data_IF_446439743122
#
_entry.id   IF_446439743122
#
_cell.length_a   1.000
_cell.length_b   1.000
_cell.length_c   1.000
_cell.angle_alpha   90.00
_cell.angle_beta   90.00
_cell.angle_gamma   90.00
#
_symmetry.space_group_name_H-M   'P 1'
#
loop_
_entity.id
_entity.type
_entity.pdbx_description
1 polymer ?
#
# COMPACT_ATOMS: atom_id res chain seq x y z
N UNK A 1 6.41 -13.55 41.03
CA UNK A 1 8.13 -13.62 41.04
C UNK A 1 7.74 -14.07 39.30
N UNK A 2 8.29 -12.76 38.49
CA UNK A 2 9.01 -13.50 36.68
C UNK A 2 8.47 -14.34 35.99
N UNK A 3 7.61 -13.86 35.10
CA UNK A 3 7.19 -14.40 34.35
C UNK A 3 6.95 -13.15 32.67
N UNK A 4 7.47 -12.07 33.59
CA UNK A 4 7.33 -10.47 32.56
C UNK A 4 8.92 -10.37 31.80
N UNK A 5 10.00 -11.07 31.56
CA UNK A 5 11.36 -10.12 31.24
C UNK A 5 12.40 -11.43 30.45
N UNK A 6 11.35 -11.98 29.36
CA UNK A 6 11.86 -12.66 28.54
C UNK A 6 11.38 -12.75 27.20
N UNK A 7 11.87 -11.74 26.69
CA UNK A 7 11.81 -11.70 24.73
C UNK A 7 12.33 -10.38 24.73
N UNK A 8 13.20 -9.27 25.23
CA UNK A 8 13.91 -8.18 25.65
C UNK A 8 15.47 -8.52 24.47
N UNK A 9 15.82 -10.21 24.43
CA UNK A 9 16.98 -10.57 24.01
C UNK A 9 16.57 -11.44 22.17
N UNK A 10 15.54 -10.80 21.89
CA UNK A 10 15.28 -11.28 20.52
C UNK A 10 15.43 -9.69 19.36
N UNK A 11 16.04 -8.95 19.92
CA UNK A 11 16.36 -7.74 19.36
C UNK A 11 17.63 -7.38 19.45
N UNK A 12 18.38 -7.86 20.15
CA UNK A 12 20.04 -7.49 20.34
C UNK A 12 20.50 -7.99 19.37
N UNK A 13 20.67 -8.80 18.54
CA UNK A 13 21.56 -9.87 17.36
C UNK A 13 20.75 -9.28 16.00
N UNK A 14 19.92 -8.64 15.89
CA UNK A 14 19.36 -8.50 14.69
C UNK A 14 20.62 -7.90 13.53
N UNK A 15 21.17 -8.75 12.56
CA UNK A 15 22.29 -8.23 11.68
C UNK A 15 20.99 -7.56 10.62
N UNK A 16 21.21 -6.49 10.25
CA UNK A 16 20.49 -5.40 9.84
C UNK A 16 21.37 -6.14 8.14
N UNK A 17 20.48 -7.20 7.24
CA UNK A 17 21.21 -6.71 5.89
C UNK A 17 20.90 -6.18 5.20
N UNK A 18 21.77 -5.74 4.19
CA UNK A 18 21.29 -4.38 3.31
C UNK A 18 19.97 -4.91 2.41
N UNK A 19 20.38 -6.34 2.27
CA UNK A 19 18.94 -6.52 1.27
C UNK A 19 17.41 -6.70 1.97
N UNK A 20 17.26 -6.84 3.19
CA UNK A 20 16.24 -6.64 3.44
C UNK A 20 15.67 -5.51 3.65
N UNK A 21 16.54 -4.67 4.19
CA UNK A 21 16.51 -2.96 4.23
C UNK A 21 15.97 -2.84 2.95
N UNK A 22 16.12 -2.85 1.47
CA UNK A 22 15.84 -2.89 0.54
C UNK A 22 14.65 -3.34 0.43
N UNK A 23 14.17 -4.30 0.77
CA UNK A 23 12.91 -4.90 0.66
C UNK A 23 11.93 -4.50 1.59
N UNK A 24 12.37 -3.82 2.69
CA UNK A 24 11.56 -3.25 3.46
C UNK A 24 11.30 -2.17 2.92
N UNK A 25 12.00 -1.42 2.29
CA UNK A 25 11.79 0.19 1.66
C UNK A 25 10.81 0.22 0.51
N UNK A 26 10.72 -1.24 -0.44
CA UNK A 26 9.77 -1.70 -1.30
C UNK A 26 8.80 -1.52 -0.50
N UNK A 27 8.53 -2.54 0.04
CA UNK A 27 7.24 -2.72 0.98
C UNK A 27 6.64 -1.56 1.57
N UNK A 28 7.29 -0.81 2.00
CA UNK A 28 6.89 0.73 2.46
C UNK A 28 6.53 1.31 1.48
N UNK A 29 6.75 1.70 0.14
CA UNK A 29 6.58 2.50 -0.72
C UNK A 29 5.07 1.93 -1.27
N UNK A 30 4.98 0.74 -1.76
CA UNK A 30 3.83 -0.19 -2.08
C UNK A 30 2.35 0.23 -1.13
N UNK A 31 2.81 -0.12 -0.06
CA UNK A 31 1.98 0.85 1.09
C UNK A 31 1.26 1.63 1.31
N UNK A 32 2.45 3.16 0.76
CA UNK A 32 2.09 4.15 1.11
C UNK A 32 0.94 4.62 -0.03
N UNK A 33 1.94 4.27 -1.36
CA UNK A 33 0.83 4.63 -2.41
C UNK A 33 -0.54 4.12 -2.54
N UNK A 34 -0.81 2.83 -1.70
CA UNK A 34 -1.67 2.52 -1.61
C UNK A 34 -2.38 2.95 -0.63
N UNK A 35 -1.59 3.27 0.33
CA UNK A 35 -2.79 4.13 1.43
C UNK A 35 -3.19 5.79 0.57
N UNK A 36 -2.63 6.68 -0.15
CA UNK A 36 -2.62 7.66 -0.45
C UNK A 36 -3.87 7.52 -1.92
N UNK A 37 -3.81 6.27 -2.36
CA UNK A 37 -4.64 5.81 -3.39
C UNK A 37 -6.11 5.43 -2.74
N UNK A 38 -6.02 5.14 -1.56
CA UNK A 38 -7.59 4.72 -0.79
C UNK A 38 -8.45 6.09 -0.28
N UNK A 39 -7.13 7.13 0.12
CA UNK A 39 -7.08 8.26 0.69
C UNK A 39 -7.98 9.18 -0.32
N UNK A 40 -7.41 9.42 -1.38
CA UNK A 40 -7.88 10.27 -2.74
C UNK A 40 -9.39 9.47 -3.37
N UNK A 41 -9.61 7.85 -3.63
CA UNK A 41 -10.61 7.56 -3.78
C UNK A 41 -11.89 7.70 -3.01
N UNK A 42 -11.37 7.28 -1.26
CA UNK A 42 -12.95 7.19 -1.03
C UNK A 42 -13.00 8.91 -0.51
N UNK A 43 -12.81 9.80 -0.08
CA UNK A 43 -12.63 11.20 -0.19
C UNK A 43 -13.73 11.41 -1.16
N UNK A 44 -13.13 11.36 -2.46
CA UNK A 44 -14.26 11.56 -3.74
C UNK A 44 -15.19 11.35 -3.66
N UNK A 45 -15.40 9.66 -3.43
CA UNK A 45 -16.30 8.92 -3.09
C UNK A 45 -17.87 9.46 -2.05
N UNK A 46 -17.61 9.58 -0.79
CA UNK A 46 -18.11 10.01 0.22
C UNK A 46 -18.04 10.98 0.94
N UNK A 47 -16.83 11.89 0.33
CA UNK A 47 -17.39 13.39 0.57
C UNK A 47 -17.84 14.40 -0.23
N UNK A 48 -18.76 15.06 -0.18
CA UNK A 48 -18.98 16.05 -1.27
C UNK A 48 -18.22 17.28 -0.91
N UNK A 49 -18.14 17.90 -2.60
CA UNK A 49 -17.01 18.85 -2.53
C UNK A 49 -17.69 20.35 -1.80
N UNK A 50 -19.03 20.01 -1.87
CA UNK A 50 -19.65 21.27 -1.28
C UNK A 50 -19.71 21.20 0.81
N UNK A 51 -18.86 21.78 1.29
CA UNK A 51 -18.96 21.94 2.95
C UNK A 51 -19.87 22.72 3.62
N UNK A 52 -20.88 22.12 3.84
CA UNK A 52 -21.57 22.54 5.07
C UNK A 52 -21.02 22.54 6.55
N UNK A 53 -20.13 22.10 7.25
CA UNK A 53 -19.56 21.83 8.39
C UNK A 53 -18.05 21.14 8.21
N UNK A 54 -17.23 21.12 9.09
CA UNK A 54 -16.24 20.44 9.50
C UNK A 54 -15.87 19.23 9.28
N UNK A 55 -16.82 18.89 10.50
CA UNK A 55 -17.13 17.28 10.80
C UNK A 55 -17.70 16.54 10.29
N UNK A 56 -17.49 15.36 10.38
CA UNK A 56 -18.03 14.06 9.57
C UNK A 56 -19.59 13.61 9.58
N UNK A 57 -21.06 13.82 8.58
CA UNK A 57 -21.90 13.44 8.82
C UNK A 57 -21.69 11.93 9.01
N UNK A 58 -22.79 11.08 9.57
CA UNK A 58 -23.06 9.54 10.21
C UNK A 58 -22.80 8.87 8.67
N UNK A 59 -23.69 9.61 7.95
CA UNK A 59 -23.47 9.21 6.52
C UNK A 59 -22.44 8.91 5.86
N UNK A 60 -21.26 9.77 6.01
CA UNK A 60 -20.49 9.69 5.50
C UNK A 60 -19.20 8.93 6.14
N UNK A 61 -19.09 9.09 7.30
CA UNK A 61 -18.36 7.96 7.96
C UNK A 61 -18.66 6.91 7.49
N UNK A 62 -20.22 5.98 7.81
CA UNK A 62 -20.23 4.66 7.56
C UNK A 62 -19.77 4.56 5.70
N UNK A 63 -20.34 5.34 4.72
CA UNK A 63 -19.59 5.73 3.75
C UNK A 63 -18.28 5.19 3.39
N UNK A 64 -17.07 6.03 4.41
CA UNK A 64 -16.05 5.61 4.29
C UNK A 64 -15.11 4.60 4.46
N UNK A 65 -16.10 3.36 5.76
CA UNK A 65 -15.93 2.39 6.39
C UNK A 65 -16.15 1.52 5.51
N UNK A 66 -17.51 1.58 4.55
CA UNK A 66 -17.80 0.80 3.14
C UNK A 66 -16.94 0.80 2.43
N UNK A 67 -16.55 1.93 2.11
CA UNK A 67 -15.05 2.27 1.06
C UNK A 67 -14.20 1.79 1.09
N UNK A 68 -13.46 1.58 2.09
CA UNK A 68 -12.16 1.16 1.92
C UNK A 68 -12.17 -0.49 2.32
N UNK A 69 -13.46 -1.29 3.02
CA UNK A 69 -13.78 -2.44 2.85
C UNK A 69 -13.47 -3.07 1.34
N UNK A 70 -14.43 -1.69 0.32
CA UNK A 70 -14.40 -2.32 -1.15
C UNK A 70 -13.42 -2.22 -1.58
N UNK A 71 -12.56 -1.14 -1.44
CA UNK A 71 -11.50 -0.65 -2.21
C UNK A 71 -10.49 -1.95 -1.91
N UNK A 72 -10.10 -2.02 -0.62
CA UNK A 72 -9.47 -3.19 -0.76
C UNK A 72 -9.80 -4.58 -0.96
N UNK A 73 -11.18 -5.44 -0.74
CA UNK A 73 -11.45 -6.65 -1.66
C UNK A 73 -11.25 -6.12 -3.31
N UNK A 74 -11.60 -4.95 -3.92
CA UNK A 74 -10.57 -4.60 -5.32
C UNK A 74 -10.04 -4.88 -5.44
N UNK A 75 -8.82 -4.37 -4.96
CA UNK A 75 -7.11 -4.21 -4.81
C UNK A 75 -6.64 -5.71 -4.72
N UNK A 76 -7.32 -6.48 -4.20
CA UNK A 76 -6.72 -7.93 -3.64
C UNK A 76 -7.49 -9.10 -5.04
N UNK A 77 -8.64 -8.17 -5.86
CA UNK A 77 -8.73 -8.95 -7.14
C UNK A 77 -7.89 -8.93 -8.04
N UNK A 78 -7.86 -7.36 -8.03
CA UNK A 78 -7.40 -6.84 -9.38
C UNK A 78 -5.10 -7.23 -9.49
N UNK A 79 -5.10 -7.11 -7.82
CA UNK A 79 -3.53 -8.10 -7.85
C UNK A 79 -3.84 -9.53 -8.05
N UNK A 80 -4.40 -10.61 -8.26
CA UNK A 80 -4.79 -11.62 -8.79
C UNK A 80 -4.98 -11.68 -9.83
N UNK A 81 -5.41 -10.99 -10.87
CA UNK A 81 -5.36 -10.83 -12.30
C UNK A 81 -4.27 -10.25 -12.75
N UNK A 82 -3.48 -9.09 -12.33
CA UNK A 82 -2.07 -8.77 -12.83
C UNK A 82 -1.26 -10.09 -12.49
N UNK A 83 -1.59 -10.44 -11.44
CA UNK A 83 -0.18 -11.58 -11.10
C UNK A 83 -0.25 -12.94 -12.21
N UNK A 84 -1.88 -12.70 -12.58
CA UNK A 84 -2.13 -14.05 -13.78
C UNK A 84 -1.90 -13.70 -14.98
N UNK A 85 -1.66 -12.03 -15.74
CA UNK A 85 -1.87 -11.80 -16.76
C UNK A 85 -0.75 -10.83 -16.99
N UNK A 86 -0.22 -10.23 -16.09
CA UNK A 86 0.88 -9.05 -16.58
C UNK A 86 2.09 -9.63 -15.59
N UNK A 87 3.00 -9.80 -16.94
CA UNK A 87 4.58 -9.53 -15.92
C UNK A 87 5.48 -8.35 -16.35
N UNK A 88 6.28 -7.96 -15.39
CA UNK A 88 7.02 -6.84 -15.92
C UNK A 88 7.56 -6.86 -17.34
N UNK A 89 8.09 -7.76 -17.69
CA UNK A 89 8.80 -8.09 -19.29
C UNK A 89 7.80 -7.68 -20.18
N UNK A 90 5.99 -8.00 -19.91
CA UNK A 90 5.46 -7.52 -20.96
C UNK A 90 5.02 -6.17 -21.13
N UNK A 91 4.90 -5.36 -20.15
CA UNK A 91 4.77 -3.50 -20.20
C UNK A 91 6.00 -3.01 -21.15
N UNK A 92 5.01 -2.38 -22.06
CA UNK A 92 5.90 -1.42 -23.02
C UNK A 92 6.46 -0.68 -22.47
N UNK A 93 6.44 0.21 -21.11
CA UNK A 93 7.83 1.22 -20.58
C UNK A 93 8.77 0.62 -19.91
N UNK A 94 8.86 -0.90 -19.90
CA UNK A 94 9.99 -1.57 -19.38
C UNK A 94 11.36 -1.99 -20.16
N UNK A 95 10.34 -2.15 -21.29
CA UNK A 95 11.24 -2.04 -22.72
C UNK A 95 11.99 -0.82 -23.15
N UNK A 96 11.64 0.41 -23.00
CA UNK A 96 12.19 1.60 -23.02
C UNK A 96 13.30 1.55 -21.97
N UNK A 97 13.61 1.19 -20.29
CA UNK A 97 13.99 1.42 -20.20
C UNK A 97 15.09 0.18 -20.08
N UNK A 98 14.98 -0.49 -20.38
CA UNK A 98 15.70 -1.58 -20.70
C UNK A 98 16.59 -1.58 -22.24
N UNK A 99 16.10 -0.65 -22.79
CA UNK A 99 16.99 -0.25 -24.65
C UNK A 99 17.81 0.65 -23.82
N UNK A 100 17.35 1.60 -22.51
CA UNK A 100 18.47 2.69 -22.12
C UNK A 100 19.63 2.51 -21.42
N UNK A 101 19.22 0.99 -20.87
CA UNK A 101 20.26 0.28 -20.14
C UNK A 101 21.32 -0.39 -20.88
N UNK A 102 21.00 -0.50 -22.16
CA UNK A 102 22.13 -1.15 -22.46
C UNK A 102 23.13 0.08 -23.46
N UNK A 103 22.63 1.39 -23.47
CA UNK A 103 23.60 2.86 -23.62
C UNK A 103 24.52 2.66 -22.47
N UNK A 104 24.48 2.25 -21.54
CA UNK A 104 25.69 2.72 -20.49
C UNK A 104 26.68 1.62 -20.51
#
# INVERSE_FOLDING_TARGET
MSFFLGDAAQYTNQEVSPEKIQMAEIQFYAVSTTFNSVLQTCRSKCIMPEYGEGELHTGEASCLDRCVAKYVKTNVQIGSAVQTNLRPETMPEYKVLESRSHHQ
#
